data_IF_341661019397
#
_entry.id   IF_341661019397
#
_cell.length_a   1.000
_cell.length_b   1.000
_cell.length_c   1.000
_cell.angle_alpha   90.00
_cell.angle_beta   90.00
_cell.angle_gamma   90.00
#
_symmetry.space_group_name_H-M   'P 1'
#
loop_
_entity.id
_entity.type
_entity.pdbx_description
1 polymer ?
#
# COMPACT_ATOMS: atom_id res chain seq x y z
N UNK A 1 -30.32 28.56 4.77
CA UNK A 1 -31.02 28.57 4.05
C UNK A 1 -31.47 29.74 2.86
N UNK A 2 -30.90 29.68 2.08
CA UNK A 2 -31.06 30.87 1.04
C UNK A 2 -31.34 30.95 -0.05
N UNK A 3 -32.32 30.90 -1.12
CA UNK A 3 -32.75 30.62 -2.37
C UNK A 3 -32.26 31.28 -3.44
N UNK A 4 -31.37 30.62 -3.88
CA UNK A 4 -30.69 31.49 -5.64
C UNK A 4 -32.41 31.00 -6.44
N UNK A 5 -32.84 31.60 -6.63
CA UNK A 5 -33.76 31.39 -8.07
C UNK A 5 -33.19 32.50 -9.01
N UNK A 6 -32.90 31.46 -10.43
CA UNK A 6 -32.47 32.24 -11.62
C UNK A 6 -33.84 31.66 -12.71
N UNK A 7 -34.56 32.54 -13.10
CA UNK A 7 -35.33 32.72 -14.12
C UNK A 7 -35.16 32.62 -15.06
N UNK A 8 -35.17 31.68 -15.65
CA UNK A 8 -35.77 31.71 -17.68
C UNK A 8 -36.70 30.69 -17.66
N UNK A 9 -37.49 31.57 -18.61
CA UNK A 9 -38.55 31.01 -19.22
C UNK A 9 -38.84 29.66 -19.78
N UNK A 10 -39.55 28.94 -19.65
CA UNK A 10 -40.07 28.05 -20.44
C UNK A 10 -39.75 26.50 -20.00
N UNK A 11 -40.53 25.89 -19.37
CA UNK A 11 -40.42 24.62 -18.50
C UNK A 11 -39.57 24.12 -17.05
N UNK A 12 -40.80 24.21 -15.97
CA UNK A 12 -40.61 23.41 -15.03
C UNK A 12 -40.21 21.97 -14.86
N UNK A 13 -39.23 21.69 -14.98
CA UNK A 13 -38.66 20.10 -14.55
C UNK A 13 -38.04 20.63 -13.22
N UNK A 14 -38.78 19.88 -12.42
CA UNK A 14 -38.59 19.71 -10.37
C UNK A 14 -37.12 18.66 -10.81
N UNK A 15 -35.93 19.26 -10.66
CA UNK A 15 -34.52 18.16 -10.66
C UNK A 15 -34.67 18.13 -9.13
N UNK A 16 -34.76 16.89 -7.96
CA UNK A 16 -34.89 16.36 -6.91
C UNK A 16 -33.47 16.23 -6.89
N UNK A 17 -32.36 17.15 -6.39
CA UNK A 17 -30.90 16.86 -6.09
C UNK A 17 -30.99 16.62 -4.68
N UNK A 18 -31.10 15.09 -4.65
CA UNK A 18 -31.18 14.43 -3.32
C UNK A 18 -29.37 14.08 -3.01
N UNK A 19 -28.92 14.98 -2.22
CA UNK A 19 -27.82 14.92 -1.89
C UNK A 19 -27.29 13.14 -0.69
N UNK A 20 -27.39 12.55 -1.46
CA UNK A 20 -26.97 11.33 -1.16
C UNK A 20 -25.49 11.23 -1.07
N UNK A 21 -24.89 11.67 0.66
CA UNK A 21 -23.41 11.63 0.82
C UNK A 21 -22.99 10.66 0.09
N UNK A 22 -22.05 10.65 -0.93
CA UNK A 22 -20.94 9.57 -1.80
C UNK A 22 -20.26 8.64 -0.95
N UNK A 23 -19.86 8.58 0.60
CA UNK A 23 -19.20 7.32 1.09
C UNK A 23 -20.40 6.52 1.94
N UNK A 24 -21.41 6.49 2.11
CA UNK A 24 -22.32 5.55 2.76
C UNK A 24 -23.37 4.44 1.92
N UNK A 25 -23.20 5.33 1.06
CA UNK A 25 -23.99 4.47 -0.95
C UNK A 25 -22.95 3.64 -0.97
N UNK A 26 -21.63 3.96 -0.81
CA UNK A 26 -20.46 3.12 -1.14
C UNK A 26 -20.35 2.08 -0.38
N UNK A 27 -20.47 2.49 1.01
CA UNK A 27 -20.60 0.77 2.11
C UNK A 27 -21.53 0.38 1.97
N UNK A 28 -22.92 1.32 1.67
CA UNK A 28 -24.04 0.03 1.47
C UNK A 28 -24.36 -0.91 0.19
N UNK A 29 -23.60 -0.10 -0.85
CA UNK A 29 -23.71 -1.10 -1.53
C UNK A 29 -22.37 -2.47 -1.60
N UNK A 30 -21.42 -2.00 -1.28
CA UNK A 30 -20.11 -3.08 -0.72
C UNK A 30 -21.23 -3.98 0.32
N UNK A 31 -21.70 -3.88 1.07
CA UNK A 31 -21.65 -4.15 2.10
C UNK A 31 -23.09 -5.29 1.98
N UNK A 32 -25.08 -4.61 0.61
CA UNK A 32 -25.79 -5.37 0.60
C UNK A 32 -25.75 -6.98 -0.17
N UNK A 33 -24.48 -7.49 -0.80
CA UNK A 33 -24.73 -8.62 -1.51
C UNK A 33 -24.24 -9.62 -0.14
N UNK A 34 -23.45 -8.92 1.02
CA UNK A 34 -22.63 -9.95 1.93
C UNK A 34 -23.73 -10.41 3.06
N UNK A 35 -25.09 -9.87 3.43
CA UNK A 35 -26.69 -10.03 4.34
C UNK A 35 -27.07 -11.69 4.24
N UNK A 36 -26.26 -12.44 3.15
CA UNK A 36 -27.32 -13.66 2.65
C UNK A 36 -26.84 -14.87 3.43
N UNK A 37 -25.77 -14.66 4.59
CA UNK A 37 -24.89 -15.66 4.95
C UNK A 37 -23.99 -14.85 6.35
N UNK A 38 -24.24 -14.70 7.03
CA UNK A 38 -23.48 -14.14 8.62
C UNK A 38 -22.18 -14.55 8.90
N UNK A 39 -22.13 -15.71 8.23
CA UNK A 39 -21.22 -16.98 8.47
C UNK A 39 -19.98 -16.23 7.27
N UNK A 40 -20.54 -15.76 5.90
CA UNK A 40 -18.94 -16.00 5.32
C UNK A 40 -19.17 -13.87 5.48
N UNK A 41 -19.84 -12.97 5.68
CA UNK A 41 -19.65 -11.76 6.04
C UNK A 41 -18.65 -11.69 7.34
N UNK A 42 -19.09 -12.61 8.03
CA UNK A 42 -17.45 -12.68 9.44
C UNK A 42 -15.71 -12.84 8.83
N UNK A 43 -16.33 -13.87 7.76
CA UNK A 43 -14.98 -14.51 7.29
C UNK A 43 -14.52 -13.78 5.97
N UNK A 44 -14.98 -12.80 5.42
CA UNK A 44 -14.75 -11.44 5.01
C UNK A 44 -13.92 -10.41 5.66
N UNK A 45 -14.47 -10.36 6.91
CA UNK A 45 -13.83 -9.26 7.98
C UNK A 45 -12.83 -9.54 8.49
N UNK A 46 -12.59 -10.71 8.54
CA UNK A 46 -11.32 -11.45 9.23
C UNK A 46 -10.33 -11.47 8.33
N UNK A 47 -10.90 -11.96 7.23
CA UNK A 47 -9.50 -11.52 6.06
C UNK A 47 -9.53 -9.87 5.97
N UNK A 48 -9.99 -9.28 5.46
CA UNK A 48 -10.06 -7.86 5.94
C UNK A 48 -9.19 -6.90 6.56
N UNK A 49 -9.48 -7.69 8.42
CA UNK A 49 -8.70 -7.01 8.98
C UNK A 49 -7.69 -7.07 9.19
N UNK A 50 -6.64 -7.92 8.16
CA UNK A 50 -5.30 -8.34 8.51
C UNK A 50 -4.31 -7.38 7.52
N UNK A 51 -4.95 -6.73 6.64
CA UNK A 51 -3.67 -5.67 5.86
C UNK A 51 -4.29 -4.44 6.59
N UNK A 52 -5.42 -4.34 7.12
CA UNK A 52 -5.16 -3.01 7.73
C UNK A 52 -4.74 -2.74 8.83
N UNK A 53 -3.85 -4.04 9.25
CA UNK A 53 -3.24 -3.68 10.64
C UNK A 53 -1.68 -3.50 10.49
N UNK A 54 -1.32 -4.38 9.01
CA UNK A 54 -0.17 -3.84 8.37
C UNK A 54 -0.33 -2.57 8.29
N UNK A 55 -0.96 -1.76 7.45
CA UNK A 55 -0.68 -0.01 7.51
C UNK A 55 -0.81 0.49 8.55
N UNK A 56 -1.64 0.16 8.89
CA UNK A 56 -1.77 1.12 10.41
C UNK A 56 -0.09 0.69 11.56
N UNK A 57 0.27 -0.11 11.12
CA UNK A 57 1.97 0.35 11.84
C UNK A 57 2.85 0.90 11.52
N UNK A 58 2.95 1.35 10.12
CA UNK A 58 3.58 2.82 9.51
C UNK A 58 3.31 3.90 9.49
N UNK A 59 1.86 4.01 8.52
CA UNK A 59 1.62 5.27 8.73
C UNK A 59 1.25 5.88 9.58
N UNK A 60 0.26 5.44 11.04
CA UNK A 60 -0.17 5.79 11.97
C UNK A 60 0.97 6.19 12.85
N UNK A 61 2.40 6.05 12.88
CA UNK A 61 3.44 6.47 13.58
C UNK A 61 3.92 7.28 12.38
N UNK A 62 3.68 7.78 11.67
CA UNK A 62 4.18 9.07 10.59
C UNK A 62 4.11 11.11 11.59
N UNK A 63 2.60 10.87 12.05
CA UNK A 63 2.69 11.80 12.01
C UNK A 63 3.17 12.72 14.19
N UNK A 64 3.31 11.20 14.59
CA UNK A 64 3.84 11.51 16.08
C UNK A 64 5.35 11.50 15.78
N UNK A 65 6.09 10.74 14.81
CA UNK A 65 7.46 11.02 14.88
C UNK A 65 8.39 11.92 15.45
N UNK A 66 7.79 13.47 15.00
CA UNK A 66 8.32 14.70 15.37
C UNK A 66 8.25 15.09 17.30
N UNK A 67 7.28 14.38 17.50
CA UNK A 67 6.88 14.17 19.02
C UNK A 67 8.32 13.15 19.55
N UNK A 68 8.42 12.13 19.12
CA UNK A 68 9.03 10.82 19.02
C UNK A 68 10.62 11.80 19.15
N UNK A 69 10.38 12.41 18.04
CA UNK A 69 12.00 13.08 18.18
C UNK A 69 12.53 14.21 19.27
N UNK A 70 11.19 15.03 19.44
CA UNK A 70 11.54 16.02 20.60
C UNK A 70 11.98 14.91 22.16
N UNK A 71 11.00 14.19 22.70
CA UNK A 71 11.13 13.44 23.60
C UNK A 71 12.32 12.21 23.66
N UNK A 72 12.70 12.01 23.10
CA UNK A 72 14.01 11.26 23.12
C UNK A 72 15.45 11.66 22.41
N UNK A 73 15.16 12.71 22.52
CA UNK A 73 16.30 14.09 22.06
C UNK A 73 17.22 13.27 20.84
N UNK A 74 16.22 12.26 19.37
CA UNK A 74 16.89 11.98 17.96
C UNK A 74 17.22 13.13 17.06
N UNK A 75 18.22 12.54 16.39
CA UNK A 75 18.34 13.12 15.18
C UNK A 75 17.36 12.68 14.02
N UNK A 76 17.26 13.70 13.36
CA UNK A 76 16.09 13.45 11.90
C UNK A 76 16.42 12.25 11.59
N UNK A 77 17.50 11.86 10.71
CA UNK A 77 17.98 10.20 10.62
C UNK A 77 17.69 9.27 11.61
N UNK A 78 17.96 9.41 13.11
CA UNK A 78 17.50 8.35 13.84
C UNK A 78 15.87 7.75 14.16
N UNK A 79 15.28 9.39 13.98
CA UNK A 79 14.26 8.98 14.29
C UNK A 79 13.58 8.09 12.60
N UNK A 80 13.91 8.43 11.34
CA UNK A 80 13.67 7.78 10.58
C UNK A 80 13.70 6.37 10.33
N UNK A 81 14.81 5.92 11.30
CA UNK A 81 14.96 4.59 11.27
C UNK A 81 13.77 3.68 11.85
N UNK A 82 12.98 4.08 12.99
CA UNK A 82 11.87 3.37 13.17
C UNK A 82 10.97 3.31 12.32
N UNK A 83 10.66 4.18 11.04
CA UNK A 83 10.26 3.45 9.70
C UNK A 83 10.63 2.41 8.94
N UNK A 84 12.53 2.99 9.30
CA UNK A 84 13.50 2.27 8.25
C UNK A 84 13.29 0.82 8.80
N UNK A 85 13.82 0.48 9.74
CA UNK A 85 14.16 -0.70 10.46
C UNK A 85 12.62 -1.91 10.60
N UNK A 86 11.51 -1.24 10.31
CA UNK A 86 10.48 -2.26 9.87
C UNK A 86 10.63 -2.40 8.49
N UNK A 87 10.01 -1.76 7.77
CA UNK A 87 10.41 -1.92 5.99
C UNK A 87 11.44 -2.60 5.79
N UNK A 88 12.59 -2.39 6.26
CA UNK A 88 13.39 -3.47 5.84
C UNK A 88 13.56 -4.85 6.28
N UNK A 89 13.19 -4.91 7.60
CA UNK A 89 12.45 -6.57 7.97
C UNK A 89 11.40 -7.02 7.25
N UNK A 90 10.03 -6.40 7.34
CA UNK A 90 9.44 -7.04 6.40
C UNK A 90 9.38 -6.86 5.05
N UNK A 91 10.39 -6.46 4.44
CA UNK A 91 11.10 -6.76 3.04
C UNK A 91 11.71 -7.84 2.74
N UNK A 92 12.82 -8.55 3.94
CA UNK A 92 13.83 -9.49 4.08
C UNK A 92 12.40 -10.64 4.12
N UNK A 93 11.40 -10.64 5.15
CA UNK A 93 10.94 -11.86 5.45
C UNK A 93 9.46 -12.06 4.88
N UNK A 94 9.18 -11.04 4.04
CA UNK A 94 8.19 -11.19 2.97
C UNK A 94 8.19 -12.65 2.04
N UNK A 95 9.56 -12.76 1.47
CA UNK A 95 9.29 -14.08 0.19
C UNK A 95 9.74 -14.89 1.26
N UNK A 96 10.12 -15.33 2.32
CA UNK A 96 10.44 -16.04 3.20
C UNK A 96 9.18 -16.83 3.68
N UNK A 97 8.20 -15.69 4.08
CA UNK A 97 7.04 -16.24 5.00
C UNK A 97 6.09 -16.27 3.92
N UNK A 98 5.71 -15.80 2.68
CA UNK A 98 4.72 -16.39 1.33
C UNK A 98 5.31 -17.83 1.22
N UNK A 99 6.60 -17.95 0.86
CA UNK A 99 7.07 -19.86 0.66
C UNK A 99 6.71 -20.31 1.99
N UNK A 100 6.68 -20.21 3.05
CA UNK A 100 5.84 -20.85 4.14
C UNK A 100 4.57 -21.12 4.38
N UNK A 101 3.62 -20.24 3.74
CA UNK A 101 2.20 -19.75 3.81
C UNK A 101 2.06 -20.84 2.87
N UNK A 102 2.78 -20.93 1.35
CA UNK A 102 2.25 -22.07 0.84
C UNK A 102 2.52 -23.39 1.24
N UNK A 103 3.85 -23.65 1.98
CA UNK A 103 3.94 -25.25 2.48
C UNK A 103 3.12 -25.56 3.32
N UNK A 104 2.74 -24.63 4.23
CA UNK A 104 1.67 -25.12 5.88
C UNK A 104 0.28 -24.51 5.01
N UNK A 105 -0.35 -24.11 6.23
CA UNK A 105 -1.65 -23.24 5.74
C UNK A 105 -1.45 -21.63 6.40
N UNK A 106 -2.34 -20.90 5.18
CA UNK A 106 -2.27 -19.20 5.31
C UNK A 106 -2.42 -19.07 6.80
N UNK A 107 -3.64 -19.88 7.49
CA UNK A 107 -3.57 -19.44 8.45
C UNK A 107 -3.06 -19.35 9.52
N UNK A 108 -2.01 -20.89 8.95
CA UNK A 108 -0.76 -21.00 10.49
C UNK A 108 0.22 -20.26 10.31
N UNK A 109 0.17 -19.15 9.39
CA UNK A 109 1.82 -18.60 9.22
C UNK A 109 0.90 -17.04 9.66
N UNK A 110 0.01 -16.26 9.14
CA UNK A 110 -1.58 -15.57 9.60
C UNK A 110 -0.81 -14.83 11.27
N UNK A 111 -1.40 -16.26 11.99
CA UNK A 111 -1.23 -15.77 13.47
C UNK A 111 -0.48 -15.92 13.92
N UNK A 112 0.66 -16.45 13.95
CA UNK A 112 2.06 -16.20 14.63
C UNK A 112 2.76 -14.81 14.16
N UNK A 113 2.61 -14.65 13.02
CA UNK A 113 2.65 -12.86 12.06
C UNK A 113 2.15 -11.84 12.98
N UNK A 114 0.71 -12.14 13.16
CA UNK A 114 0.23 -11.19 14.05
C UNK A 114 0.30 -11.02 15.61
N UNK A 115 0.50 -12.17 15.83
CA UNK A 115 1.40 -12.39 17.67
C UNK A 115 2.76 -11.41 17.58
N UNK A 116 3.85 -12.13 16.52
CA UNK A 116 5.37 -11.04 16.12
C UNK A 116 5.01 -9.93 16.43
N UNK A 117 3.80 -9.24 15.36
CA UNK A 117 3.48 -7.93 15.31
C UNK A 117 3.23 -7.29 16.57
N UNK A 118 2.38 -7.52 17.22
CA UNK A 118 1.78 -6.97 18.45
C UNK A 118 2.68 -7.17 19.79
N UNK A 119 3.34 -8.38 19.58
CA UNK A 119 4.74 -8.68 20.41
C UNK A 119 5.68 -7.28 20.26
N UNK A 120 6.16 -7.19 19.50
CA UNK A 120 7.07 -6.12 18.96
C UNK A 120 6.31 -4.61 18.95
N UNK A 121 5.14 -4.14 19.17
CA UNK A 121 4.15 -3.24 19.82
C UNK A 121 4.72 -3.39 21.50
N UNK A 122 4.41 -4.48 21.61
CA UNK A 122 4.22 -4.40 23.09
C UNK A 122 5.74 -3.70 23.72
N UNK A 123 6.89 -4.50 23.29
CA UNK A 123 8.31 -4.12 23.49
C UNK A 123 8.49 -2.74 23.25
N UNK A 124 8.23 -2.16 21.95
CA UNK A 124 8.55 -0.47 21.69
C UNK A 124 7.86 0.38 22.51
N UNK A 125 6.07 0.22 22.88
CA UNK A 125 5.77 0.79 23.84
C UNK A 125 6.23 0.91 25.55
N UNK A 126 6.68 -0.84 25.83
CA UNK A 126 6.65 -0.48 27.05
C UNK A 126 8.16 -0.27 27.45
N UNK A 127 9.08 -0.26 26.72
CA UNK A 127 10.38 0.44 26.64
C UNK A 127 10.23 1.75 26.19
N UNK A 128 9.35 2.54 25.89
CA UNK A 128 9.11 3.87 25.78
C UNK A 128 8.56 4.55 26.79
N UNK A 129 8.02 3.88 27.56
CA UNK A 129 6.90 4.24 28.91
C UNK A 129 8.09 4.04 30.20
N UNK A 130 9.21 2.96 30.27
CA UNK A 130 9.11 2.92 31.34
C UNK A 130 11.33 2.96 31.47
N UNK A 131 12.08 2.81 30.24
CA UNK A 131 13.42 2.74 29.90
C UNK A 131 13.93 4.34 29.34
N UNK A 132 14.73 4.89 30.36
CA UNK A 132 15.86 5.97 29.64
C UNK A 132 16.41 5.52 28.31
N UNK A 133 17.10 4.36 28.08
CA UNK A 133 17.53 4.40 27.15
C UNK A 133 16.19 3.44 26.09
N UNK A 134 15.47 4.09 25.56
CA UNK A 134 13.90 3.68 24.92
C UNK A 134 14.57 2.80 23.60
N UNK A 135 15.62 3.71 23.08
CA UNK A 135 15.46 4.01 21.49
C UNK A 135 16.02 2.49 20.84
N UNK A 136 16.92 2.04 21.51
CA UNK A 136 16.92 0.45 20.58
C UNK A 136 16.17 -0.77 21.06
N UNK A 137 15.51 -0.46 21.98
CA UNK A 137 14.33 -1.27 22.05
C UNK A 137 13.23 -0.61 21.69
N UNK A 138 13.08 0.46 21.02
CA UNK A 138 11.31 0.73 20.07
C UNK A 138 12.06 0.36 18.49
N UNK A 139 13.73 0.25 18.69
CA UNK A 139 14.03 -0.14 17.18
C UNK A 139 13.93 -1.69 17.00
N UNK A 140 14.35 -2.67 18.20
CA UNK A 140 14.18 -4.20 18.52
C UNK A 140 12.68 -4.46 18.31
N UNK A 141 11.78 -3.91 18.77
CA UNK A 141 10.35 -3.60 18.53
C UNK A 141 9.75 -3.24 17.28
N UNK A 142 10.30 -2.56 16.40
CA UNK A 142 10.13 -2.55 15.34
C UNK A 142 10.28 -3.62 13.88
N UNK A 143 11.31 -4.11 14.65
CA UNK A 143 12.65 -5.22 13.81
C UNK A 143 11.20 -6.25 13.85
N UNK A 144 10.96 -6.79 14.84
CA UNK A 144 10.09 -7.83 15.68
C UNK A 144 8.73 -7.47 14.87
N UNK A 145 8.22 -6.29 14.66
CA UNK A 145 7.01 -5.91 14.16
C UNK A 145 6.76 -5.86 12.47
N UNK A 146 7.95 -5.57 12.09
CA UNK A 146 8.49 -5.94 10.43
C UNK A 146 8.27 -7.07 10.18
N UNK A 147 8.98 -7.87 10.72
CA UNK A 147 8.83 -9.68 10.52
C UNK A 147 7.58 -10.15 10.91
N UNK A 148 6.87 -9.82 11.79
CA UNK A 148 5.39 -10.07 12.01
C UNK A 148 4.49 -9.35 10.70
N UNK A 149 4.98 -8.24 10.35
CA UNK A 149 3.48 -7.33 9.49
C UNK A 149 3.98 -8.58 7.80
N UNK A 150 5.24 -8.80 8.05
CA UNK A 150 5.74 -10.20 6.15
C UNK A 150 4.54 -11.05 6.11
N UNK A 151 4.02 -11.63 7.01
CA UNK A 151 2.90 -12.12 7.27
C UNK A 151 1.81 -12.17 7.34
N UNK A 152 1.23 -10.82 7.09
CA UNK A 152 0.24 -10.40 6.83
C UNK A 152 -0.43 -9.90 5.45
N UNK A 153 -0.85 -8.88 5.07
CA UNK A 153 -1.39 -9.02 3.73
C UNK A 153 -1.74 -9.67 2.57
N UNK A 154 0.03 -9.63 1.88
CA UNK A 154 0.11 -10.56 1.19
C UNK A 154 -0.08 -11.89 1.26
N UNK A 155 -0.14 -12.52 2.47
CA UNK A 155 -1.02 -14.03 2.51
C UNK A 155 -2.26 -13.97 2.85
N UNK A 156 -2.90 -12.64 3.80
CA UNK A 156 -4.50 -12.59 3.26
C UNK A 156 -5.15 -12.44 2.07
N UNK A 157 -4.44 -12.05 0.97
CA UNK A 157 -5.27 -11.79 -0.44
C UNK A 157 -4.54 -13.07 -0.75
N UNK A 158 -4.02 -14.11 -0.61
CA UNK A 158 -3.54 -15.46 -1.05
C UNK A 158 -4.86 -16.01 -0.78
N UNK A 159 -4.95 -16.08 0.40
CA UNK A 159 -6.04 -16.79 1.62
C UNK A 159 -7.60 -16.28 0.86
N UNK A 160 -7.69 -15.45 0.72
CA UNK A 160 -8.94 -15.02 -0.18
C UNK A 160 -9.27 -15.40 -1.38
N UNK A 161 -8.02 -15.32 -2.29
CA UNK A 161 -8.10 -16.34 -3.74
C UNK A 161 -8.06 -17.79 -3.69
N UNK A 162 -7.94 -18.37 -2.21
CA UNK A 162 -7.85 -19.86 -1.97
C UNK A 162 -9.59 -19.81 -1.70
N UNK A 163 -9.96 -19.66 -0.87
CA UNK A 163 -10.97 -19.65 -0.30
C UNK A 163 -12.41 -19.30 -1.04
N UNK A 164 -12.36 -18.35 -2.03
CA UNK A 164 -13.54 -17.78 -2.80
C UNK A 164 -13.33 -17.78 -4.12
N UNK A 165 -14.32 -17.90 -4.88
CA UNK A 165 -13.82 -18.46 -6.65
C UNK A 165 -14.46 -17.80 -7.50
N UNK A 166 -14.89 -17.29 -8.60
CA UNK A 166 -15.34 -17.16 -9.62
C UNK A 166 -15.29 -15.31 -9.33
N UNK A 167 -16.87 -14.67 -9.60
CA UNK A 167 -16.72 -13.66 -8.98
C UNK A 167 -16.77 -12.99 -7.54
N UNK A 168 -17.02 -14.13 -6.55
CA UNK A 168 -17.03 -13.80 -5.65
C UNK A 168 -15.44 -13.55 -5.07
N UNK A 169 -14.83 -14.22 -5.66
CA UNK A 169 -13.26 -13.99 -5.21
C UNK A 169 -12.55 -12.47 -5.99
N UNK A 170 -13.32 -11.97 -7.20
CA UNK A 170 -13.15 -10.78 -7.11
C UNK A 170 -13.21 -9.76 -6.29
N UNK A 171 -14.83 -9.71 -5.75
CA UNK A 171 -15.37 -8.88 -4.66
C UNK A 171 -14.73 -8.81 -3.33
N UNK A 172 -14.55 -9.81 -2.88
CA UNK A 172 -13.46 -10.65 -1.89
C UNK A 172 -11.95 -9.34 -2.04
N UNK A 173 -11.31 -10.22 -2.93
CA UNK A 173 -10.14 -9.25 -3.09
C UNK A 173 -10.09 -7.70 -3.44
N UNK A 174 -11.33 -7.29 -3.71
CA UNK A 174 -11.56 -5.59 -4.36
C UNK A 174 -11.75 -5.10 -2.49
N UNK A 175 -12.91 -5.99 -1.33
CA UNK A 175 -12.80 -5.51 -0.32
C UNK A 175 -11.27 -5.66 0.61
N UNK A 176 -10.41 -6.36 0.41
CA UNK A 176 -9.69 -6.44 1.01
C UNK A 176 -8.10 -5.40 0.64
N UNK A 177 -8.49 -5.00 -0.93
CA UNK A 177 -7.29 -3.99 -1.14
C UNK A 177 -8.16 -2.29 -0.68
N UNK A 178 -9.33 -1.93 -0.54
CA UNK A 178 -10.29 -1.20 -0.35
C UNK A 178 -9.76 -1.41 1.30
N UNK A 179 -9.61 -2.06 2.33
CA UNK A 179 -9.28 -2.29 3.35
C UNK A 179 -8.09 -1.46 3.67
N UNK A 180 -7.08 -2.40 2.58
CA UNK A 180 -5.98 -1.65 2.81
C UNK A 180 -5.37 -0.07 2.74
N UNK A 181 -7.00 0.30 1.54
CA UNK A 181 -6.82 1.73 1.40
C UNK A 181 -7.44 2.42 2.89
N UNK A 182 -8.28 2.17 2.86
CA UNK A 182 -9.20 2.68 4.05
C UNK A 182 -8.09 2.96 5.04
N UNK A 183 -7.53 1.87 5.67
CA UNK A 183 -6.19 1.92 6.79
C UNK A 183 -5.10 3.02 6.43
N UNK A 184 -4.60 3.23 5.51
CA UNK A 184 -3.95 4.35 4.93
C UNK A 184 -4.42 6.11 5.27
N UNK A 185 -5.50 5.77 5.09
CA UNK A 185 -6.04 7.65 4.98
C UNK A 185 -6.36 7.43 6.70
N UNK A 186 -6.93 6.53 7.50
CA UNK A 186 -7.40 6.51 8.71
C UNK A 186 -6.28 6.76 10.21
N UNK A 187 -4.81 6.07 9.13
CA UNK A 187 -3.91 5.58 10.13
C UNK A 187 -3.63 7.06 11.02
N UNK A 188 -3.11 7.97 9.88
CA UNK A 188 -2.39 9.34 10.77
C UNK A 188 -3.60 10.03 11.57
N UNK A 189 -4.56 9.66 11.30
CA UNK A 189 -5.71 10.18 11.88
C UNK A 189 -5.94 10.23 13.46
N UNK A 190 -5.81 8.13 13.27
CA UNK A 190 -5.91 7.46 14.72
C UNK A 190 -4.34 8.29 15.30
N UNK A 191 -3.33 7.82 14.86
CA UNK A 191 -2.42 8.03 15.40
C UNK A 191 -2.08 9.58 16.09
N UNK A 192 -2.86 10.61 15.37
CA UNK A 192 -2.62 11.61 16.03
C UNK A 192 -3.30 11.89 16.94
N UNK A 193 -4.67 11.46 17.16
CA UNK A 193 -5.53 11.48 18.25
C UNK A 193 -5.00 10.70 19.35
N UNK A 194 -4.59 9.20 19.18
CA UNK A 194 -3.97 8.58 20.26
C UNK A 194 -2.83 9.37 20.79
N UNK A 195 -1.95 10.23 20.02
CA UNK A 195 -0.86 11.13 20.35
C UNK A 195 -1.13 12.05 21.09
N UNK A 196 -2.40 12.54 21.47
CA UNK A 196 -2.88 13.29 22.45
C UNK A 196 -3.07 13.01 23.69
N UNK A 197 -2.89 11.88 23.99
CA UNK A 197 -2.86 11.18 25.58
C UNK A 197 -1.11 11.01 26.11
N UNK A 198 -0.67 10.24 25.42
CA UNK A 198 0.75 9.81 24.87
C UNK A 198 1.65 9.46 23.47
N UNK A 199 2.31 10.11 23.58
CA UNK A 199 2.94 9.67 21.80
C UNK A 199 3.76 8.24 22.12
N UNK A 200 3.70 7.49 22.98
CA UNK A 200 4.08 6.19 23.10
C UNK A 200 3.15 5.28 22.99
N UNK A 201 1.28 5.79 23.67
CA UNK A 201 0.06 4.70 23.13
C UNK A 201 0.16 4.38 22.04
N UNK A 202 0.55 5.30 21.17
CA UNK A 202 0.42 4.33 19.41
C UNK A 202 1.11 2.96 19.58
N UNK A 203 1.93 2.66 20.10
CA UNK A 203 2.59 1.29 20.41
C UNK A 203 1.97 0.37 21.15
N UNK A 204 0.64 0.85 21.72
CA UNK A 204 0.45 -0.33 22.51
C UNK A 204 -1.32 -0.82 21.81
N UNK A 205 -1.29 -0.08 21.02
CA UNK A 205 -2.55 0.08 20.22
C UNK A 205 -2.90 -1.30 19.70
N UNK A 206 -1.15 -1.37 18.59
CA UNK A 206 -1.25 -2.11 17.66
C UNK A 206 -1.51 -3.96 18.37
N UNK A 207 -0.91 -4.15 19.21
CA UNK A 207 -1.57 -5.47 20.40
C UNK A 207 -2.85 -5.90 20.66
N UNK A 208 -3.91 -4.72 20.67
CA UNK A 208 -5.29 -4.84 20.86
C UNK A 208 -5.57 -4.87 19.30
N UNK A 209 -4.87 -4.11 18.02
CA UNK A 209 -6.39 -4.84 17.00
C UNK A 209 -5.69 -6.21 16.26
N UNK A 210 -4.14 -6.60 16.86
CA UNK A 210 -4.09 -7.94 16.76
C UNK A 210 -4.67 -8.94 17.14
N UNK A 211 -4.96 -8.57 18.17
CA UNK A 211 -5.98 -9.58 19.19
C UNK A 211 -7.19 -9.82 18.22
N UNK A 212 -7.76 -8.56 18.55
CA UNK A 212 -9.08 -8.55 17.29
C UNK A 212 -9.16 -9.24 16.47
N UNK A 213 -7.68 -9.65 15.67
CA UNK A 213 -7.87 -10.00 14.08
C UNK A 213 -7.42 -11.32 14.40
N UNK A 214 -6.81 -11.54 15.44
CA UNK A 214 -6.42 -12.93 15.54
C UNK A 214 -7.45 -13.92 16.09
N UNK A 215 -8.44 -13.40 16.70
CA UNK A 215 -9.87 -13.73 16.98
C UNK A 215 -10.42 -13.91 16.35
N UNK A 216 -10.83 -13.01 15.30
CA UNK A 216 -11.74 -13.57 13.73
C UNK A 216 -11.00 -13.98 12.80
N UNK A 217 -9.35 -14.65 12.88
CA UNK A 217 -8.82 -15.43 12.04
C UNK A 217 -8.82 -16.73 12.50
N UNK A 218 -9.04 -17.06 14.05
CA UNK A 218 -9.36 -17.91 15.11
C UNK A 218 -10.68 -18.39 14.29
N UNK A 219 -11.33 -17.93 14.66
CA UNK A 219 -12.97 -18.50 14.84
C UNK A 219 -13.89 -18.41 13.33
N UNK A 220 -13.29 -17.36 12.70
CA UNK A 220 -14.11 -17.73 11.28
C UNK A 220 -13.40 -17.55 9.94
N UNK A 221 -11.96 -17.64 10.08
CA UNK A 221 -11.13 -18.75 9.05
C UNK A 221 -11.32 -19.93 9.47
N UNK A 222 -11.86 -21.02 8.32
CA UNK A 222 -11.53 -22.19 7.97
C UNK A 222 -10.86 -22.43 7.04
N UNK A 223 -9.58 -22.76 6.96
CA UNK A 223 -8.83 -23.14 5.72
C UNK A 223 -9.03 -24.76 6.13
N UNK A 224 -9.13 -25.78 4.71
CA UNK A 224 -8.93 -26.84 4.90
C UNK A 224 -7.23 -27.15 3.80
N UNK A 225 -6.13 -28.12 4.84
CA UNK A 225 -5.10 -28.49 4.46
C UNK A 225 -5.28 -28.98 2.87
N UNK A 226 -4.64 -28.18 1.75
CA UNK A 226 -4.53 -28.69 0.41
C UNK A 226 -3.02 -29.17 0.49
N UNK A 227 -3.22 -30.67 0.18
CA UNK A 227 -2.33 -31.48 -0.33
C UNK A 227 -1.92 -30.97 -1.27
N UNK A 228 -0.78 -30.28 -1.25
CA UNK A 228 0.05 -29.78 -2.36
C UNK A 228 0.90 -30.20 -2.10
N UNK A 229 2.06 -30.75 -2.62
CA UNK A 229 3.60 -30.71 -2.64
C UNK A 229 4.38 -29.61 -2.59
N UNK A 230 4.60 -28.94 -1.40
CA UNK A 230 5.63 -27.49 -2.01
C UNK A 230 6.73 -27.56 -2.89
N UNK A 231 7.21 -27.15 -3.70
CA UNK A 231 8.36 -26.50 -4.32
C UNK A 231 9.27 -26.98 -3.31
N UNK A 232 10.03 -27.70 -3.58
CA UNK A 232 11.79 -27.45 -2.89
C UNK A 232 12.31 -26.22 -2.75
N UNK A 233 12.92 -25.54 -1.95
CA UNK A 233 13.67 -24.36 -1.76
C UNK A 233 14.69 -23.76 -2.91
N UNK A 234 15.02 -24.83 -2.81
CA UNK A 234 16.01 -24.83 -4.13
C UNK A 234 15.90 -24.95 -5.42
N UNK A 235 14.66 -25.21 -5.93
CA UNK A 235 13.34 -25.34 -6.70
C UNK A 235 13.43 -23.65 -7.02
N UNK A 236 12.76 -23.24 -5.72
CA UNK A 236 11.85 -21.48 -5.93
C UNK A 236 13.13 -20.65 -5.60
N UNK A 237 14.17 -21.06 -5.69
CA UNK A 237 15.43 -20.30 -5.70
C UNK A 237 15.66 -19.90 -7.22
N UNK A 238 15.97 -20.88 -7.46
CA UNK A 238 16.08 -21.03 -8.90
C UNK A 238 15.40 -20.78 -10.02
N UNK A 239 13.90 -20.79 -9.87
CA UNK A 239 12.80 -20.08 -10.25
C UNK A 239 12.86 -18.43 -10.30
N UNK A 240 13.32 -17.76 -9.20
CA UNK A 240 13.64 -16.72 -9.45
C UNK A 240 14.85 -15.99 -10.23
N UNK A 241 15.76 -16.73 -10.51
CA UNK A 241 17.25 -16.83 -11.12
C UNK A 241 16.89 -16.75 -12.95
N UNK A 242 15.60 -17.41 -13.16
CA UNK A 242 15.40 -17.99 -13.92
C UNK A 242 14.29 -17.00 -14.50
N UNK A 243 13.42 -16.06 -14.02
CA UNK A 243 12.53 -15.27 -14.16
C UNK A 243 13.17 -13.94 -14.44
N UNK A 244 14.57 -13.70 -13.56
CA UNK A 244 14.70 -12.71 -13.95
C UNK A 244 15.72 -12.51 -14.95
N UNK A 245 16.41 -13.50 -15.52
CA UNK A 245 16.90 -14.04 -16.54
C UNK A 245 16.71 -14.09 -17.83
N UNK A 246 15.24 -14.14 -17.83
CA UNK A 246 14.17 -14.43 -19.29
C UNK A 246 13.43 -12.56 -19.36
N UNK A 247 12.96 -12.15 -18.04
CA UNK A 247 11.92 -11.12 -17.97
C UNK A 247 12.61 -9.83 -17.66
N UNK A 248 13.86 -10.00 -17.65
CA UNK A 248 14.57 -9.27 -15.97
C UNK A 248 14.53 -7.73 -16.52
N UNK A 249 14.42 -7.30 -17.49
CA UNK A 249 14.56 -5.90 -17.86
C UNK A 249 13.25 -4.71 -17.38
N UNK A 250 12.20 -5.71 -18.27
CA UNK A 250 10.67 -4.98 -17.94
C UNK A 250 10.08 -5.26 -16.49
N UNK A 251 10.90 -6.32 -16.03
CA UNK A 251 10.33 -6.46 -14.31
C UNK A 251 10.89 -6.02 -12.88
N UNK A 252 12.03 -5.76 -13.51
CA UNK A 252 13.23 -4.90 -12.84
C UNK A 252 12.46 -3.35 -12.94
N UNK A 253 12.29 -3.07 -13.91
CA UNK A 253 11.96 -1.58 -14.12
C UNK A 253 10.13 -1.40 -13.52
N UNK A 254 9.58 -2.58 -13.57
CA UNK A 254 8.28 -2.27 -13.02
C UNK A 254 8.54 -2.03 -11.23
N UNK A 255 9.23 -3.32 -11.24
CA UNK A 255 9.68 -3.21 -9.53
C UNK A 255 10.00 -2.03 -8.96
N UNK A 256 11.23 -1.51 -9.91
CA UNK A 256 11.54 -0.33 -9.60
C UNK A 256 10.80 0.91 -9.28
N UNK A 257 9.79 1.01 -10.24
CA UNK A 257 8.42 2.18 -10.59
C UNK A 257 7.40 1.91 -9.04
N UNK A 258 7.61 0.72 -9.06
CA UNK A 258 6.60 0.66 -7.45
C UNK A 258 7.50 0.76 -6.10
N UNK A 259 8.62 0.38 -6.01
CA UNK A 259 9.57 1.37 -4.86
C UNK A 259 9.68 2.61 -5.25
N UNK A 260 9.80 3.27 -6.18
CA UNK A 260 9.95 5.24 -6.30
C UNK A 260 8.73 5.33 -5.55
N UNK A 261 7.29 4.96 -5.66
CA UNK A 261 5.85 5.33 -5.39
C UNK A 261 6.04 4.92 -3.96
N UNK A 262 6.77 3.97 -3.55
CA UNK A 262 6.60 4.14 -2.13
C UNK A 262 7.59 4.93 -1.13
N UNK A 263 8.90 5.10 -1.84
CA UNK A 263 9.69 5.34 -1.64
C UNK A 263 9.43 7.44 -1.32
N UNK A 264 8.88 7.74 -2.29
CA UNK A 264 7.93 9.12 -2.73
C UNK A 264 7.09 9.28 -1.32
N UNK A 265 5.99 8.45 -1.49
CA UNK A 265 4.90 8.40 -0.75
C UNK A 265 5.38 8.86 0.86
N UNK A 266 6.26 7.58 1.65
CA UNK A 266 6.87 7.56 2.63
C UNK A 266 8.04 8.34 3.05
N UNK A 267 8.90 8.89 2.11
CA UNK A 267 9.62 10.45 2.33
C UNK A 267 8.52 11.35 2.56
N UNK A 268 7.77 11.81 1.49
CA UNK A 268 7.02 13.15 1.69
C UNK A 268 6.20 13.22 2.66
N UNK A 269 5.51 12.18 3.47
CA UNK A 269 4.84 11.81 4.56
C UNK A 269 5.69 12.51 5.31
N UNK A 270 7.18 11.93 5.55
CA UNK A 270 7.82 12.00 6.73
C UNK A 270 8.20 13.57 6.47
N UNK A 271 8.66 13.89 5.80
CA UNK A 271 9.00 15.59 5.45
C UNK A 271 7.11 16.51 6.05
N UNK A 272 5.97 16.25 5.33
CA UNK A 272 5.16 16.94 5.76
C UNK A 272 4.89 16.65 6.99
N UNK A 273 5.09 16.03 7.92
CA UNK A 273 4.76 15.84 9.11
C UNK A 273 5.76 16.68 10.03
N UNK A 274 6.79 16.34 9.68
CA UNK A 274 8.05 17.92 10.08
C UNK A 274 7.52 19.02 10.04
N UNK A 275 7.20 19.38 8.82
CA UNK A 275 7.19 20.65 8.76
C UNK A 275 5.41 21.45 9.01
N UNK A 276 4.59 20.18 9.23
CA UNK A 276 3.11 21.34 9.62
C UNK A 276 3.85 21.26 10.97
N UNK A 277 4.48 20.69 11.63
CA UNK A 277 4.40 20.62 13.27
C UNK A 277 5.28 22.17 13.79
N UNK A 278 6.56 22.28 12.69
CA UNK A 278 7.54 23.20 13.13
C UNK A 278 7.36 24.62 12.47
N UNK A 279 6.97 24.51 10.74
CA UNK A 279 6.84 25.82 10.30
C UNK A 279 5.34 26.66 10.31
N UNK A 280 4.03 25.22 10.23
CA UNK A 280 2.65 25.58 10.17
C UNK A 280 2.29 25.64 11.71
N UNK A 281 3.15 25.00 12.76
CA UNK A 281 2.42 24.61 14.32
C UNK A 281 1.39 24.41 14.09
N UNK A 282 0.99 23.22 13.04
CA UNK A 282 0.05 22.45 13.25
C UNK A 282 0.17 20.84 13.33
N UNK A 283 -0.18 20.49 15.09
CA UNK A 283 -0.41 19.01 15.45
C UNK A 283 -1.52 19.04 15.68
N UNK A 284 -1.58 17.66 16.90
CA UNK A 284 -2.86 16.95 17.05
C UNK A 284 -3.66 16.25 15.84
N UNK A 285 -5.12 16.05 16.04
CA UNK A 285 -5.90 15.37 15.19
C UNK A 285 -5.59 16.58 13.44
N UNK A 286 -5.10 18.08 13.56
CA UNK A 286 -5.89 18.33 12.67
C UNK A 286 -4.60 18.33 11.61
N UNK A 287 -3.38 17.69 12.24
CA UNK A 287 -1.84 17.31 11.69
C UNK A 287 -2.53 15.90 10.71
N UNK A 288 -3.08 15.10 11.58
CA UNK A 288 -3.74 13.52 10.85
C UNK A 288 -4.46 13.74 9.79
N UNK A 289 -5.50 14.29 10.09
CA UNK A 289 -6.39 14.71 9.03
C UNK A 289 -5.37 15.69 7.75
N UNK A 290 -4.54 16.24 7.65
CA UNK A 290 -4.17 16.89 6.48
C UNK A 290 -3.32 16.09 6.17
N UNK A 291 -2.60 14.99 6.68
CA UNK A 291 -1.72 13.64 6.34
C UNK A 291 -2.33 12.52 6.14
N UNK A 292 -4.45 12.86 6.04
CA UNK A 292 -5.24 11.86 5.47
C UNK A 292 -5.43 12.17 4.00
N UNK A 293 -5.47 13.51 3.29
CA UNK A 293 -6.12 14.01 2.76
C UNK A 293 -5.43 13.25 1.01
N UNK A 294 -4.20 13.64 1.14
CA UNK A 294 -2.99 12.94 -0.03
C UNK A 294 -3.05 11.69 0.08
N UNK A 295 -3.61 10.58 0.98
CA UNK A 295 -3.51 9.42 0.86
C UNK A 295 -4.81 8.82 1.06
N UNK A 296 -6.02 9.64 1.04
CA UNK A 296 -7.65 9.61 0.61
C UNK A 296 -7.54 9.60 -1.12
N UNK A 297 -6.83 10.57 -1.64
CA UNK A 297 -6.95 10.77 -3.02
C UNK A 297 -5.84 9.90 -3.47
N UNK A 298 -4.73 9.63 -2.85
CA UNK A 298 -4.40 8.07 -3.71
C UNK A 298 -5.16 7.01 -3.90
N UNK A 299 -5.55 6.81 -2.72
CA UNK A 299 -6.27 5.25 -2.33
C UNK A 299 -7.86 5.28 -3.49
N UNK A 300 -8.92 6.13 -3.16
CA UNK A 300 -9.67 6.80 -4.29
C UNK A 300 -9.63 6.48 -5.94
N UNK A 301 -8.08 7.18 -6.26
CA UNK A 301 -7.62 7.07 -7.18
C UNK A 301 -7.49 5.44 -7.74
N UNK A 302 -6.25 5.19 -6.96
CA UNK A 302 -6.24 3.50 -6.97
C UNK A 302 -7.40 2.62 -7.16
N UNK A 303 -8.40 2.96 -6.01
CA UNK A 303 -9.57 1.84 -6.47
C UNK A 303 -10.28 1.91 -7.86
N UNK A 304 -10.09 2.76 -8.40
CA UNK A 304 -11.05 3.84 -10.01
C UNK A 304 -10.01 2.95 -10.47
N UNK A 305 -8.69 3.11 -10.28
CA UNK A 305 -7.68 2.62 -11.76
C UNK A 305 -8.03 1.30 -11.60
N UNK A 306 -7.91 0.55 -10.59
CA UNK A 306 -8.36 -1.26 -10.37
C UNK A 306 -9.28 -1.58 -10.86
N UNK A 307 -9.89 -0.61 -10.81
CA UNK A 307 -11.83 -1.89 -11.20
C UNK A 307 -11.90 -1.14 -12.62
N UNK A 308 -11.49 -0.51 -13.26
CA UNK A 308 -11.31 -0.36 -15.10
C UNK A 308 -10.33 -0.73 -15.79
N UNK A 309 -9.21 -1.04 -14.86
CA UNK A 309 -7.85 -1.07 -15.78
C UNK A 309 -8.13 -2.64 -16.80
N UNK A 310 -8.92 -3.53 -15.76
CA UNK A 310 -9.17 -5.21 -16.82
C UNK A 310 -7.64 -5.74 -16.91
N UNK A 311 -7.90 -6.01 -17.99
CA UNK A 311 -6.72 -7.21 -18.88
C UNK A 311 -5.81 -6.18 -19.83
N UNK A 312 -6.05 -4.83 -19.77
CA UNK A 312 -5.75 -3.52 -21.06
C UNK A 312 -4.08 -3.79 -20.90
N UNK A 313 -3.44 -4.27 -21.13
CA UNK A 313 -1.84 -3.91 -20.61
C UNK A 313 -1.42 -2.55 -21.35
N UNK A 314 -2.04 -2.49 -22.75
CA UNK A 314 -1.35 -0.97 -22.94
C UNK A 314 -1.72 0.13 -22.18
N UNK A 315 -3.49 0.06 -22.19
CA UNK A 315 -3.58 1.37 -20.78
C UNK A 315 -2.74 1.26 -19.89
N UNK A 316 -2.28 0.52 -18.90
CA UNK A 316 -1.57 -0.16 -17.91
C UNK A 316 -0.40 0.68 -18.12
N UNK A 317 0.02 0.37 -19.36
CA UNK A 317 1.84 1.19 -19.62
C UNK A 317 1.48 2.45 -19.66
N UNK A 318 0.95 3.11 -20.19
CA UNK A 318 -0.04 4.29 -20.16
C UNK A 318 0.16 5.25 -19.36
N UNK A 319 -1.04 4.75 -18.07
CA UNK A 319 -1.01 4.88 -16.91
C UNK A 319 0.12 5.34 -15.93
N UNK A 320 0.88 4.33 -16.26
CA UNK A 320 2.23 3.71 -15.23
C UNK A 320 3.01 5.33 -15.37
N UNK A 321 2.97 5.59 -17.21
CA UNK A 321 3.79 6.62 -17.46
C UNK A 321 3.32 7.68 -17.53
N UNK A 322 1.91 7.98 -17.22
CA UNK A 322 1.09 9.55 -16.63
C UNK A 322 1.51 9.79 -15.31
N UNK A 323 1.10 8.97 -14.57
CA UNK A 323 1.15 8.70 -12.97
C UNK A 323 3.37 9.07 -12.63
N UNK A 324 3.58 8.96 -13.07
CA UNK A 324 4.76 9.22 -12.63
C UNK A 324 5.38 10.50 -13.16
N UNK A 325 5.12 11.02 -14.47
CA UNK A 325 4.77 11.93 -15.03
C UNK A 325 4.05 13.11 -14.44
N UNK A 326 2.57 13.03 -13.82
CA UNK A 326 1.97 13.34 -13.17
C UNK A 326 3.04 13.85 -11.26
N UNK A 327 3.65 12.60 -10.69
CA UNK A 327 4.48 13.07 -10.07
C UNK A 327 5.48 13.84 -10.32
N UNK A 328 6.52 13.24 -11.65
CA UNK A 328 7.88 14.22 -11.97
C UNK A 328 6.96 16.22 -11.69
N UNK A 329 6.11 16.38 -12.67
CA UNK A 329 5.42 17.79 -12.60
C UNK A 329 5.10 18.63 -11.14
N UNK A 330 4.50 17.61 -10.02
CA UNK A 330 4.35 17.89 -9.30
C UNK A 330 5.37 18.25 -7.71
N UNK A 331 6.67 17.41 -8.04
CA UNK A 331 7.43 17.62 -7.41
C UNK A 331 8.36 18.58 -7.90
N UNK A 332 8.52 19.11 -9.11
CA UNK A 332 9.01 20.16 -10.17
C UNK A 332 8.46 21.44 -9.47
N UNK A 333 7.13 21.30 -9.53
CA UNK A 333 6.27 22.61 -9.15
C UNK A 333 6.99 22.96 -7.48
N UNK A 334 6.56 21.70 -6.46
CA UNK A 334 6.69 22.28 -5.19
C UNK A 334 8.00 23.06 -4.60
N UNK A 335 8.72 22.89 -5.65
CA UNK A 335 9.92 24.11 -5.41
C UNK A 335 9.86 25.38 -5.08
N UNK A 336 8.51 25.98 -5.96
CA UNK A 336 8.24 27.13 -6.06
C UNK A 336 7.37 27.69 -4.69
N UNK A 337 6.52 26.69 -4.20
CA UNK A 337 5.56 26.92 -3.81
C UNK A 337 5.69 26.53 -2.15
N UNK A 338 5.27 27.90 -1.39
CA UNK A 338 5.84 27.17 0.32
C UNK A 338 4.65 27.58 1.25
N UNK A 339 3.59 28.06 0.38
CA UNK A 339 2.20 28.14 1.47
C UNK A 339 1.29 27.03 1.23
N UNK A 340 0.74 27.08 2.34
CA UNK A 340 0.03 25.48 2.83
C UNK A 340 -0.92 25.12 1.72
N UNK A 341 -2.21 26.07 1.73
CA UNK A 341 -3.13 25.37 0.70
C UNK A 341 -2.65 25.37 -1.17
N UNK A 342 -1.64 25.88 -1.90
CA UNK A 342 -0.93 25.52 -2.92
C UNK A 342 0.03 24.47 -2.64
N UNK A 343 0.79 23.99 -1.80
CA UNK A 343 1.57 22.67 -1.45
C UNK A 343 0.67 21.80 -1.46
N UNK A 344 -0.04 21.77 -0.70
CA UNK A 344 -1.06 20.41 -0.46
C UNK A 344 -1.77 20.19 -1.78
N UNK A 345 -2.40 21.01 -2.47
CA UNK A 345 -2.93 20.78 -3.71
C UNK A 345 -1.89 20.51 -4.77
N UNK A 346 -0.98 20.98 -5.20
CA UNK A 346 0.28 20.21 -5.24
C UNK A 346 0.45 18.81 -5.53
N UNK A 347 0.71 18.17 -3.98
CA UNK A 347 0.25 17.11 -3.48
C UNK A 347 -0.59 16.14 -3.97
N UNK A 348 -1.65 16.49 -3.64
CA UNK A 348 -2.50 15.73 -4.37
C UNK A 348 -2.22 15.26 -5.61
N UNK A 349 -1.57 16.09 -6.51
CA UNK A 349 -1.70 15.54 -7.89
C UNK A 349 -0.28 14.52 -8.39
N UNK A 350 0.03 14.80 -7.26
CA UNK A 350 1.39 13.35 -6.73
C UNK A 350 1.05 12.15 -6.80
N UNK A 351 -0.35 12.26 -5.64
CA UNK A 351 -0.69 10.99 -5.23
C UNK A 351 -1.68 10.18 -5.68
N UNK A 352 -2.53 11.09 -6.79
CA UNK A 352 -3.31 10.58 -7.53
C UNK A 352 -2.25 10.00 -9.16
N UNK A 353 -1.13 10.51 -9.16
CA UNK A 353 0.01 9.48 -9.75
C UNK A 353 0.40 8.60 -9.08
N UNK A 354 0.69 8.72 -7.89
CA UNK A 354 0.64 7.13 -7.30
C UNK A 354 -0.20 6.09 -7.51
N UNK A 355 -1.68 6.98 -7.07
CA UNK A 355 -2.96 6.01 -7.26
C UNK A 355 -3.14 5.34 -8.53
N UNK A 356 -2.73 5.99 -10.18
CA UNK A 356 -2.27 5.32 -10.93
C UNK A 356 -1.60 4.37 -10.85
N UNK A 357 0.05 4.85 -10.70
CA UNK A 357 0.78 3.70 -10.98
C UNK A 357 0.52 2.31 -10.39
N UNK A 358 0.52 2.55 -8.60
CA UNK A 358 0.24 1.23 -8.03
C UNK A 358 -0.25 0.09 -8.89
N UNK A 359 -1.22 0.11 -8.80
CA UNK A 359 -2.43 -0.72 -9.10
C UNK A 359 -2.52 -1.15 -10.66
N UNK A 360 -1.62 -0.49 -11.55
CA UNK A 360 -1.08 -0.97 -12.67
C UNK A 360 -0.12 -1.47 -13.01
N UNK A 361 0.85 -1.53 -12.09
CA UNK A 361 1.84 -2.35 -11.75
C UNK A 361 1.57 -3.72 -11.05
N UNK A 362 0.62 -3.53 -10.03
CA UNK A 362 0.55 -4.77 -9.43
C UNK A 362 -0.24 -5.51 -10.76
N UNK A 363 -0.88 -4.96 -11.51
CA UNK A 363 -1.74 -6.01 -12.45
C UNK A 363 -1.12 -6.27 -13.61
N UNK A 364 -0.16 -5.49 -14.04
CA UNK A 364 0.81 -5.89 -15.53
C UNK A 364 1.66 -7.15 -14.48
N UNK A 365 2.20 -6.72 -13.77
CA UNK A 365 3.27 -8.41 -12.97
C UNK A 365 2.27 -9.33 -13.15
N UNK A 366 1.41 -9.65 -12.14
CA UNK A 366 0.21 -10.66 -12.40
C UNK A 366 0.22 -11.22 -13.87
N UNK A 367 -0.58 -10.01 -14.13
CA UNK A 367 -0.81 -10.47 -16.03
C UNK A 367 0.18 -11.11 -16.95
N UNK A 368 1.50 -10.82 -16.78
CA UNK A 368 2.54 -11.07 -17.18
C UNK A 368 3.21 -12.42 -16.96
N UNK A 369 2.93 -12.88 -16.13
CA UNK A 369 4.06 -13.93 -15.36
C UNK A 369 3.22 -15.23 -15.11
N UNK A 370 3.53 -16.78 -15.71
CA UNK A 370 2.85 -17.75 -15.30
C UNK A 370 1.70 -18.11 -13.85
N UNK A 371 0.91 -18.42 -13.99
CA UNK A 371 0.50 -19.01 -12.91
C UNK A 371 1.50 -19.69 -11.72
N UNK A 372 2.18 -20.63 -12.07
CA UNK A 372 3.22 -21.29 -11.32
C UNK A 372 4.78 -20.16 -10.57
N UNK A 373 4.90 -19.11 -11.41
CA UNK A 373 5.30 -18.15 -10.84
C UNK A 373 4.95 -16.77 -10.58
N UNK A 374 3.61 -16.98 -10.17
CA UNK A 374 3.17 -15.41 -10.16
C UNK A 374 3.46 -14.92 -8.43
N UNK A 375 3.02 -15.97 -7.63
CA UNK A 375 2.47 -16.05 -5.96
C UNK A 375 4.38 -15.61 -6.09
N UNK A 376 5.59 -16.34 -6.44
CA UNK A 376 6.87 -15.58 -5.78
C UNK A 376 6.98 -14.26 -6.64
N UNK A 377 7.17 -13.74 -7.83
CA UNK A 377 7.36 -12.77 -8.42
C UNK A 377 6.03 -11.46 -7.80
N UNK A 378 5.22 -11.48 -7.19
CA UNK A 378 4.52 -10.63 -6.49
C UNK A 378 4.61 -10.28 -5.47
N UNK A 379 5.32 -11.78 -4.64
CA UNK A 379 5.87 -11.66 -3.05
C UNK A 379 7.30 -10.79 -3.20
N UNK A 380 8.41 -11.06 -3.92
CA UNK A 380 9.19 -10.13 -4.75
C UNK A 380 9.29 -8.84 -4.77
N UNK A 381 8.18 -8.55 -5.22
CA UNK A 381 7.83 -7.40 -5.72
C UNK A 381 7.34 -6.80 -4.35
N UNK A 382 6.14 -7.35 -3.68
CA UNK A 382 6.12 -6.81 -2.35
C UNK A 382 7.15 -6.09 -1.61
N UNK A 383 8.02 -7.06 -1.39
CA UNK A 383 9.53 -6.99 -0.66
C UNK A 383 10.43 -5.69 -1.35
N UNK A 384 10.29 -5.87 -2.72
CA UNK A 384 10.98 -4.24 -3.40
C UNK A 384 10.34 -2.97 -2.98
N UNK A 385 9.13 -2.97 -2.77
CA UNK A 385 7.77 -1.62 -2.68
C UNK A 385 8.06 -1.67 -0.91
N UNK A 386 8.62 -2.34 -0.26
CA UNK A 386 8.82 -2.07 1.43
C UNK A 386 10.12 -1.41 1.46
N UNK A 387 11.73 -1.68 0.63
CA UNK A 387 12.58 -1.09 0.36
C UNK A 387 12.49 0.15 -0.13
N UNK A 388 11.69 0.64 -0.85
CA UNK A 388 11.19 2.28 -1.23
C UNK A 388 10.62 2.66 -0.11
N UNK A 389 9.83 1.93 0.74
CA UNK A 389 9.78 2.82 1.94
C UNK A 389 10.13 2.78 2.99
N UNK A 390 11.45 2.31 2.96
CA UNK A 390 12.35 1.84 4.15
C UNK A 390 13.71 3.33 3.62
N UNK A 391 13.85 3.55 2.58
CA UNK A 391 14.71 3.80 1.93
C UNK A 391 14.31 5.48 2.10
N UNK A 392 12.93 5.79 1.96
CA UNK A 392 11.83 7.26 1.87
C UNK A 392 12.82 7.71 2.93
N UNK A 393 12.03 7.72 4.34
CA UNK A 393 12.46 8.76 5.41
C UNK A 393 13.59 8.99 5.33
N UNK A 394 14.73 8.53 5.69
CA UNK A 394 15.84 8.53 5.90
C UNK A 394 16.65 9.42 4.63
N UNK A 395 16.38 9.21 3.45
CA UNK A 395 16.80 9.60 2.18
C UNK A 395 15.96 11.47 2.70
N UNK A 396 14.73 11.38 2.80
CA UNK A 396 14.11 12.90 2.36
C UNK A 396 14.54 13.64 3.82
N UNK A 397 15.08 12.99 5.12
CA UNK A 397 15.67 13.65 6.44
C UNK A 397 16.61 13.72 6.07
N UNK A 398 17.82 13.49 5.54
CA UNK A 398 18.99 13.98 4.87
C UNK A 398 18.83 15.43 3.98
N UNK A 399 18.57 14.55 2.78
CA UNK A 399 17.69 16.17 1.81
C UNK A 399 17.01 17.40 2.29
N UNK A 400 16.45 17.07 3.55
CA UNK A 400 15.59 18.17 4.00
C UNK A 400 16.54 19.15 4.57
N UNK A 401 17.68 18.37 5.67
CA UNK A 401 18.83 19.33 5.94
C UNK A 401 19.35 19.57 5.70
N UNK A 402 19.54 19.27 4.11
CA UNK A 402 20.54 19.74 3.14
C UNK A 402 20.18 20.95 2.36
N UNK A 403 18.81 20.73 1.78
CA UNK A 403 17.99 21.85 1.13
C UNK A 403 16.16 21.28 0.50
N UNK A 404 15.47 22.00 0.62
CA UNK A 404 14.14 21.80 0.79
C UNK A 404 13.98 21.64 -0.80
N UNK A 405 14.57 22.81 -1.91
CA UNK A 405 14.20 22.74 -2.91
C UNK A 405 15.47 21.88 -3.56
N UNK A 406 16.41 20.92 -3.48
CA UNK A 406 17.59 19.81 -3.73
C UNK A 406 16.37 18.97 -3.48
N UNK A 407 15.72 18.71 -2.40
CA UNK A 407 14.55 17.65 -2.12
C UNK A 407 13.82 17.12 -3.15
N UNK A 408 13.21 18.42 -3.43
CA UNK A 408 11.80 18.01 -4.63
C UNK A 408 12.86 17.84 -5.43
N UNK A 409 14.03 18.42 -5.90
CA UNK A 409 14.01 18.12 -7.39
C UNK A 409 14.94 17.02 -7.93
N UNK A 410 15.41 16.38 -6.50
CA UNK A 410 16.38 14.92 -6.77
C UNK A 410 15.01 14.20 -6.47
N UNK A 411 14.41 14.19 -6.16
CA UNK A 411 12.79 13.56 -6.17
C UNK A 411 11.91 13.62 -7.29
N UNK A 412 11.98 14.57 -8.30
CA UNK A 412 11.29 14.91 -9.57
C UNK A 412 12.56 14.08 -10.31
N UNK A 413 13.37 14.29 -10.39
CA UNK A 413 14.54 14.06 -11.65
C UNK A 413 14.64 12.35 -11.36
N UNK A 414 14.63 11.88 -10.02
CA UNK A 414 14.03 9.92 -9.78
C UNK A 414 13.23 9.82 -10.30
N UNK A 415 11.62 10.24 -10.23
CA UNK A 415 10.86 10.04 -10.90
C UNK A 415 10.06 9.90 -12.84
N UNK A 416 11.40 11.46 -13.04
CA UNK A 416 11.81 11.15 -14.40
C UNK A 416 12.58 9.89 -15.07
N UNK A 417 13.28 9.98 -14.54
CA UNK A 417 13.97 8.95 -14.73
C UNK A 417 13.52 7.20 -14.62
N UNK A 418 12.76 7.59 -13.76
CA UNK A 418 11.52 5.94 -13.64
C UNK A 418 10.80 6.02 -14.76
N UNK A 419 10.28 6.95 -15.20
CA UNK A 419 9.11 7.07 -16.08
C UNK A 419 9.87 6.98 -17.54
N UNK A 420 10.96 7.22 -18.00
CA UNK A 420 11.68 7.41 -19.02
C UNK A 420 12.15 5.39 -18.74
N UNK A 421 12.88 5.34 -18.23
CA UNK A 421 12.51 3.52 -18.16
C UNK A 421 11.46 2.84 -18.49
N UNK A 422 10.47 2.84 -17.49
CA UNK A 422 9.21 3.03 -17.98
C UNK A 422 8.32 2.61 -19.16
N UNK A 423 8.72 3.57 -19.94
CA UNK A 423 8.38 4.03 -21.46
C UNK A 423 9.50 3.11 -22.63
N UNK A 424 10.39 2.76 -22.18
CA UNK A 424 11.83 2.03 -22.66
C UNK A 424 11.43 0.76 -23.00
N UNK A 425 11.58 0.67 -21.19
CA UNK A 425 11.55 -1.12 -21.06
C UNK A 425 10.27 -1.76 -20.78
N UNK A 426 8.93 -1.45 -20.38
CA UNK A 426 7.75 -2.05 -20.26
C UNK A 426 7.52 -2.56 -22.17
N UNK A 427 7.84 -3.61 -22.43
CA UNK A 427 6.91 -3.91 -23.78
C UNK A 427 5.91 -4.20 -23.64
N UNK A 428 4.51 -3.93 -23.99
CA UNK A 428 3.39 -4.98 -24.27
C UNK A 428 3.58 -5.69 -25.41
N UNK A 429 3.43 -7.24 -25.06
CA UNK A 429 3.13 -8.31 -26.09
C UNK A 429 1.71 -7.95 -26.77
N UNK A 430 1.86 -7.51 -28.03
CA UNK A 430 0.93 -8.07 -28.75
C UNK A 430 -0.35 -9.36 -28.66
N UNK A 431 -1.30 -9.11 -27.94
CA UNK A 431 -2.31 -10.00 -27.68
C UNK A 431 -2.25 -10.65 -28.96
N UNK A 432 -1.90 -11.68 -29.60
CA UNK A 432 -2.66 -12.39 -30.78
C UNK A 432 -4.13 -12.56 -30.49
N UNK A 433 -5.07 -12.34 -31.57
CA UNK A 433 -6.66 -12.19 -31.57
C UNK A 433 -6.40 -13.90 -31.44
N UNK A 434 -7.75 -13.81 -31.07
CA UNK A 434 -8.13 -15.73 -30.97
C UNK A 434 -7.95 -15.94 -32.73
N UNK A 435 -8.48 -15.29 -33.83
CA UNK A 435 -8.50 -15.57 -35.34
C UNK A 435 -7.18 -16.21 -35.83
N UNK A 436 -6.36 -15.08 -35.40
CA UNK A 436 -5.01 -15.53 -35.83
C UNK A 436 -4.04 -17.17 -35.19
N UNK A 437 -4.60 -17.39 -33.86
CA UNK A 437 -4.44 -18.74 -33.55
C UNK A 437 -4.76 -19.88 -34.00
N UNK A 438 -6.73 -19.82 -34.92
CA UNK A 438 -7.00 -19.99 -35.90
C UNK A 438 -6.34 -20.71 -37.15
N UNK A 439 -6.10 -19.55 -37.89
CA UNK A 439 -5.62 -19.80 -38.93
C UNK A 439 -4.08 -20.02 -39.00
N UNK A 440 -3.28 -19.82 -38.32
CA UNK A 440 -2.22 -20.85 -38.11
C UNK A 440 -2.18 -21.95 -38.04
N UNK A 441 -3.29 -22.63 -36.63
CA UNK A 441 -3.76 -24.25 -36.58
C UNK A 441 -4.30 -24.83 -38.04
N UNK A 442 -5.07 -23.99 -38.84
CA UNK A 442 -5.90 -24.77 -40.13
C UNK A 442 -4.48 -24.57 -40.71
N UNK A 443 -3.63 -23.72 -41.19
CA UNK A 443 -2.48 -23.70 -42.06
C UNK A 443 -1.83 -25.00 -41.70
N UNK A 444 -1.46 -25.60 -40.70
CA UNK A 444 -0.52 -26.55 -40.25
C UNK A 444 -1.27 -28.00 -40.40
N UNK A 445 -2.30 -27.87 -40.11
CA UNK A 445 -2.86 -28.98 -40.40
C UNK A 445 -3.54 -29.37 -42.03
N UNK A 446 -2.96 -28.73 -42.76
CA UNK A 446 -3.13 -28.94 -44.84
C UNK A 446 -1.75 -28.86 -45.11
N UNK A 447 -0.66 -29.31 -44.33
CA UNK A 447 0.64 -29.97 -45.27
C UNK A 447 1.33 -30.86 -43.97
N UNK A 448 0.15 -31.72 -43.79
CA UNK A 448 0.76 -33.08 -43.06
C UNK A 448 -0.41 -33.99 -43.68
#
# INVERSE_FOLDING_TARGET
MEIFTIHTSNREKKVDLKYESVPIFLVKELLSPLSKNKHTGMTIAAIGSIPLILVLGNSMLIPILPKMKAELNLTQFKVSLIITVFSVAAAISIPLLGYLSDRFTRKAIIIPSLILYGAGGLIAGSAAAWFSQAYMWILTGRIIQGIGAAGTAPIAMALAGDLFKGGQQSKVLGLVEASNGFGKVISPIIGSLIALIVWYAAFFVFPIFCLISILLTVFFIKEKRTKNDPLPVKNYVKGLFTVFKHEGRWLFTAYLAGATCLFTLFGILFYISDILEKTFKIDGVLKGSILAIPLLFMTVTSYITGSKIGKRMKLMKQLIIIGLLLMTVSFSTLVFFQRLVPFFSILVISSIGTGLVLPCINSFITGSVSADRRGFVTSLYGSVRFLGAAIGPPIYGLLMEWSRKGMFLTTASLTLLVAILCLFMIRVKKQESPEETSDSLFQKLQFN
#
